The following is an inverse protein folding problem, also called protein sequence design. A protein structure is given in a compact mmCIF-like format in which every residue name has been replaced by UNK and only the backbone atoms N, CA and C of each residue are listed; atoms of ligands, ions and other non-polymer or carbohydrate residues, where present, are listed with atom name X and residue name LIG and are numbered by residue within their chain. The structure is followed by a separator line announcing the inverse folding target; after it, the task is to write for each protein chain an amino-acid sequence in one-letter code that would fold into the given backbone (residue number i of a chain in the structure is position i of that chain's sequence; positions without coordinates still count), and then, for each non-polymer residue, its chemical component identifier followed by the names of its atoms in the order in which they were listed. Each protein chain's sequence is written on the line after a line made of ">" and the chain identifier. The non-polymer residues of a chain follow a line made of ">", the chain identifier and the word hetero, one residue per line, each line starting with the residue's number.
data_IF_467338694616
#
_entry.id   IF_467338694616
#
_cell.length_a   1.000
_cell.length_b   1.000
_cell.length_c   1.000
_cell.angle_alpha   90.00
_cell.angle_beta   90.00
_cell.angle_gamma   90.00
#
_symmetry.space_group_name_H-M   'P 1'
#
loop_
_entity.id
_entity.type
_entity.pdbx_description
1 polymer ?
#
# COMPACT_ATOMS: atom_id res chain seq x y z
N UNK A 1 40.93 -11.85 55.86
CA UNK A 1 40.97 -10.74 55.24
C UNK A 1 40.32 -10.31 53.83
N UNK A 2 39.00 -9.97 54.08
CA UNK A 2 38.51 -8.53 53.56
C UNK A 2 38.83 -8.14 52.55
N UNK A 3 37.13 -7.95 51.55
CA UNK A 3 35.88 -7.51 51.66
C UNK A 3 35.22 -7.77 49.98
N UNK A 4 34.24 -8.31 50.25
CA UNK A 4 33.46 -7.62 49.19
C UNK A 4 33.35 -7.22 47.75
N UNK A 5 32.86 -7.92 46.94
CA UNK A 5 31.04 -7.59 46.45
C UNK A 5 30.59 -6.65 45.50
N UNK A 6 30.63 -6.80 44.34
CA UNK A 6 29.10 -5.26 43.62
C UNK A 6 28.93 -6.50 42.38
N UNK A 7 27.16 -7.25 42.62
CA UNK A 7 26.43 -6.81 41.47
C UNK A 7 25.98 -6.16 40.72
N UNK A 8 26.32 -6.13 38.86
CA UNK A 8 25.13 -5.36 38.23
C UNK A 8 24.36 -6.19 36.97
N UNK A 9 22.90 -6.61 37.24
CA UNK A 9 22.49 -7.44 36.73
C UNK A 9 21.57 -6.16 35.52
N UNK A 10 21.09 -6.39 34.30
CA UNK A 10 20.97 -5.78 32.90
C UNK A 10 20.12 -4.99 33.17
N UNK A 11 20.58 -3.78 32.44
CA UNK A 11 19.66 -2.85 32.28
C UNK A 11 19.07 -2.88 30.39
N UNK A 12 17.81 -3.41 30.38
CA UNK A 12 17.06 -3.90 29.57
C UNK A 12 16.61 -2.48 29.10
N UNK A 13 16.94 -2.32 27.82
CA UNK A 13 16.10 -1.02 27.00
C UNK A 13 15.24 -1.50 26.46
N UNK A 14 14.15 -1.52 27.02
CA UNK A 14 12.72 -1.25 26.26
C UNK A 14 12.25 -0.12 25.59
N UNK A 15 11.79 -0.81 24.30
CA UNK A 15 10.37 0.44 23.84
C UNK A 15 11.35 1.70 23.40
N UNK A 16 11.31 1.74 22.03
CA UNK A 16 10.28 2.72 21.48
C UNK A 16 9.72 2.92 19.80
N UNK A 17 9.36 2.14 19.20
CA UNK A 17 8.53 1.84 17.94
C UNK A 17 7.70 3.11 17.71
N UNK A 18 8.25 4.17 17.30
CA UNK A 18 7.66 5.24 16.59
C UNK A 18 7.25 4.59 15.04
N UNK A 19 5.62 4.71 15.23
CA UNK A 19 5.44 3.97 13.98
C UNK A 19 4.75 5.26 13.66
N UNK A 20 4.98 6.47 13.27
CA UNK A 20 4.27 7.81 12.45
C UNK A 20 3.79 7.51 11.01
N UNK A 21 2.30 6.56 11.66
CA UNK A 21 1.30 6.68 10.50
C UNK A 21 1.14 7.90 10.12
N UNK A 22 1.41 8.49 8.82
CA UNK A 22 0.54 9.54 8.58
C UNK A 22 -0.52 9.57 8.34
N UNK A 23 -1.50 9.48 8.81
CA UNK A 23 -3.17 9.66 8.11
C UNK A 23 -3.02 11.02 7.43
N UNK A 24 -3.20 10.85 5.64
CA UNK A 24 -3.70 11.80 4.82
C UNK A 24 -5.67 12.09 5.23
N UNK A 25 -5.54 12.95 6.08
CA UNK A 25 -7.13 13.60 6.04
C UNK A 25 -7.61 14.59 4.56
N UNK A 26 -8.46 13.71 4.03
CA UNK A 26 -9.58 14.43 3.22
C UNK A 26 -10.38 15.40 3.56
N UNK A 27 -9.85 16.59 3.06
CA UNK A 27 -10.83 17.79 3.71
C UNK A 27 -11.82 18.05 2.90
N UNK A 28 -13.44 17.70 3.75
CA UNK A 28 -14.44 18.03 3.16
C UNK A 28 -15.20 19.40 3.06
N UNK A 29 -14.92 19.96 1.97
CA UNK A 29 -15.69 21.58 1.81
C UNK A 29 -17.33 21.30 1.35
N UNK A 30 -17.76 21.74 1.94
CA UNK A 30 -19.21 21.93 1.68
C UNK A 30 -19.86 23.08 1.26
N UNK A 31 -21.00 23.20 0.29
CA UNK A 31 -21.83 24.10 0.18
C UNK A 31 -21.77 24.78 -1.21
N UNK A 32 -22.84 24.49 -2.05
CA UNK A 32 -24.38 24.53 -1.50
C UNK A 32 -24.94 25.50 -2.62
N UNK A 33 -25.81 25.07 -3.24
CA UNK A 33 -27.28 25.55 -3.71
C UNK A 33 -27.74 25.65 -5.26
N UNK A 34 -28.48 24.78 -5.60
CA UNK A 34 -29.08 25.46 -7.28
C UNK A 34 -29.85 24.74 -7.61
N UNK A 35 -30.93 24.61 -8.55
CA UNK A 35 -31.93 22.98 -8.67
C UNK A 35 -32.14 23.17 -10.18
N UNK A 36 -33.09 21.83 -10.34
CA UNK A 36 -33.80 21.50 -11.33
C UNK A 36 -33.43 20.99 -12.92
N UNK A 37 -33.39 19.41 -13.27
CA UNK A 37 -33.62 19.19 -14.12
C UNK A 37 -33.46 17.49 -14.50
N UNK A 38 -34.79 16.63 -14.55
CA UNK A 38 -35.24 15.50 -15.08
C UNK A 38 -34.18 14.62 -15.80
N UNK A 39 -34.09 13.50 -15.05
CA UNK A 39 -33.51 12.23 -15.90
C UNK A 39 -33.17 11.12 -14.65
N UNK A 40 -34.56 10.26 -14.55
CA UNK A 40 -34.55 8.97 -13.34
C UNK A 40 -32.54 8.45 -13.46
N UNK A 41 -31.61 8.77 -13.12
CA UNK A 41 -30.66 7.88 -12.51
C UNK A 41 -31.38 7.07 -11.29
N UNK A 42 -31.50 5.93 -11.22
CA UNK A 42 -31.93 4.69 -10.33
C UNK A 42 -30.68 4.85 -9.92
N UNK A 43 -31.03 4.82 -8.64
CA UNK A 43 -29.70 4.55 -7.55
C UNK A 43 -29.95 3.09 -7.62
N UNK A 44 -29.15 2.08 -8.49
CA UNK A 44 -29.36 0.85 -8.84
C UNK A 44 -27.72 0.62 -7.71
N UNK A 45 -27.99 -0.52 -6.90
CA UNK A 45 -27.37 -0.86 -5.63
C UNK A 45 -26.03 -2.05 -6.97
N UNK A 46 -25.28 -0.95 -6.80
CA UNK A 46 -23.69 -1.85 -7.07
C UNK A 46 -22.60 -1.63 -5.65
N UNK A 47 -22.87 -2.50 -4.66
CA UNK A 47 -21.12 -2.06 -3.94
C UNK A 47 -20.35 -2.66 -4.34
N UNK A 48 -19.53 -2.01 -5.34
CA UNK A 48 -18.34 -2.26 -6.12
C UNK A 48 -17.56 -0.79 -5.67
N UNK A 49 -16.73 -0.79 -4.98
CA UNK A 49 -15.80 0.89 -4.67
C UNK A 49 -14.70 0.59 -4.14
N UNK A 50 -13.80 1.69 -3.83
CA UNK A 50 -12.36 1.43 -3.85
C UNK A 50 -12.12 1.18 -2.47
N UNK A 51 -13.59 1.31 -1.63
CA UNK A 51 -13.42 1.84 0.05
C UNK A 51 -12.65 0.81 1.05
N UNK A 52 -12.73 -0.35 0.53
CA UNK A 52 -12.26 -1.58 1.19
C UNK A 52 -10.40 -2.03 0.88
N UNK A 53 -9.46 -2.13 1.92
CA UNK A 53 -8.28 -2.31 1.68
C UNK A 53 -7.92 -3.56 1.94
N UNK A 54 -8.85 -4.51 1.10
CA UNK A 54 -8.56 -5.96 1.18
C UNK A 54 -7.35 -6.46 0.36
N UNK A 55 -7.11 -6.16 -0.31
CA UNK A 55 -5.44 -7.05 -0.97
C UNK A 55 -4.23 -6.52 -0.10
N UNK A 56 -3.40 -7.30 -0.05
CA UNK A 56 -2.06 -7.12 0.01
C UNK A 56 -1.02 -7.12 -0.74
N UNK A 57 -0.15 -6.11 -0.33
CA UNK A 57 1.39 -6.55 -1.62
C UNK A 57 2.59 -6.69 -0.66
N UNK A 58 2.59 -8.42 -1.01
CA UNK A 58 3.41 -8.12 -0.02
C UNK A 58 4.83 -8.75 0.05
N UNK A 59 5.23 -8.67 -1.43
CA UNK A 59 6.91 -8.58 -1.99
C UNK A 59 6.79 -7.70 -3.29
N UNK A 60 8.09 -7.77 -3.84
CA UNK A 60 8.07 -6.91 -4.99
C UNK A 60 7.32 -7.52 -6.12
N UNK A 61 6.60 -8.78 -5.83
CA UNK A 61 6.52 -9.60 -6.94
C UNK A 61 5.40 -10.46 -6.88
N UNK A 62 4.40 -10.42 -5.72
CA UNK A 62 3.68 -11.12 -5.28
C UNK A 62 2.15 -9.96 -4.45
N UNK A 63 1.43 -9.78 -5.20
CA UNK A 63 -0.22 -9.28 -4.57
C UNK A 63 -1.02 -10.37 -3.83
N UNK A 64 -1.51 -10.33 -2.72
CA UNK A 64 -2.69 -11.36 -2.12
C UNK A 64 -3.64 -11.33 -1.54
N UNK A 65 -4.92 -11.94 -2.10
CA UNK A 65 -6.50 -10.60 -1.90
C UNK A 65 -6.67 -12.35 -0.84
N UNK A 66 -7.53 -12.25 0.31
CA UNK A 66 -8.63 -13.11 0.67
C UNK A 66 -9.49 -13.10 0.70
N UNK A 67 -9.83 -14.51 0.34
CA UNK A 67 -11.65 -14.42 -0.53
C UNK A 67 -11.69 -13.79 -1.96
N UNK A 68 -10.83 -13.92 -2.81
CA UNK A 68 -10.79 -13.59 -4.11
C UNK A 68 -11.24 -15.10 -5.22
N UNK A 69 -11.93 -15.03 -6.03
CA UNK A 69 -12.14 -16.22 -6.25
C UNK A 69 -11.01 -17.17 -7.36
N UNK A 70 -10.64 -17.75 -7.39
CA UNK A 70 -9.54 -18.73 -8.36
C UNK A 70 -10.00 -18.66 -9.70
N UNK A 71 -10.78 -17.80 -9.84
CA UNK A 71 -11.63 -18.79 -11.88
C UNK A 71 -11.33 -17.00 -12.30
N UNK A 72 -10.72 -15.88 -11.51
CA UNK A 72 -11.46 -14.37 -12.06
C UNK A 72 -10.27 -14.10 -12.72
N UNK A 73 -10.48 -13.00 -13.48
CA UNK A 73 -9.11 -12.40 -13.80
C UNK A 73 -8.96 -11.14 -12.68
N UNK A 74 -7.25 -10.70 -13.01
CA UNK A 74 -7.48 -9.37 -12.03
C UNK A 74 -6.35 -8.60 -12.80
N UNK A 75 -6.80 -7.47 -12.17
CA UNK A 75 -5.90 -6.27 -12.85
C UNK A 75 -5.17 -5.28 -11.87
N UNK A 76 -4.38 -4.89 -11.80
CA UNK A 76 -3.76 -3.71 -10.92
C UNK A 76 -3.99 -1.75 -11.45
N UNK A 77 -4.32 -1.03 -11.02
CA UNK A 77 -4.82 -0.14 -11.65
C UNK A 77 -3.80 1.27 -10.98
N UNK A 78 -3.23 2.25 -11.39
CA UNK A 78 -2.25 2.80 -11.38
C UNK A 78 -2.92 4.50 -11.50
N UNK A 79 -2.78 5.62 -10.92
CA UNK A 79 -2.94 7.05 -11.02
C UNK A 79 -1.63 7.43 -10.24
N UNK A 80 -1.05 8.93 -11.13
CA UNK A 80 -0.03 9.68 -9.89
C UNK A 80 -0.90 10.56 -9.24
N UNK A 81 -2.09 10.57 -10.14
CA UNK A 81 -2.69 12.00 -9.01
C UNK A 81 -3.88 11.52 -8.03
N UNK A 82 -3.98 10.44 -8.12
CA UNK A 82 -5.15 10.00 -7.34
C UNK A 82 -6.60 10.22 -7.85
N UNK A 83 -7.18 9.97 -9.65
CA UNK A 83 -7.70 10.27 -10.20
C UNK A 83 -8.38 8.99 -10.65
N UNK A 84 -8.01 7.80 -9.69
CA UNK A 84 -9.05 6.85 -9.96
C UNK A 84 -10.60 7.24 -10.08
N UNK A 85 -11.39 6.30 -10.45
CA UNK A 85 -13.08 6.33 -10.45
C UNK A 85 -13.67 5.11 -11.07
N UNK A 86 -14.10 4.45 -10.28
CA UNK A 86 -14.62 3.50 -10.76
C UNK A 86 -16.48 3.60 -11.52
N UNK A 87 -16.87 3.74 -13.01
CA UNK A 87 -18.29 4.02 -13.74
C UNK A 87 -19.08 3.61 -13.12
N UNK A 88 -20.63 3.89 -13.75
CA UNK A 88 -21.80 3.32 -13.40
C UNK A 88 -21.84 2.25 -14.32
N UNK A 89 -21.23 1.46 -15.50
CA UNK A 89 -20.81 1.07 -16.45
C UNK A 89 -19.71 -0.23 -16.38
N UNK A 90 -19.48 0.27 -14.84
CA UNK A 90 -18.32 -0.76 -14.11
C UNK A 90 -16.89 -0.76 -14.94
N UNK A 91 -16.64 0.05 -15.56
CA UNK A 91 -15.24 0.43 -16.00
C UNK A 91 -14.62 1.06 -15.15
N UNK A 92 -13.23 1.46 -15.05
CA UNK A 92 -12.46 1.83 -14.14
C UNK A 92 -11.45 3.32 -15.35
N UNK A 93 -11.51 4.22 -14.58
CA UNK A 93 -11.10 5.57 -15.37
C UNK A 93 -9.72 6.27 -14.52
N UNK A 94 -9.09 7.52 -15.21
CA UNK A 94 -8.42 7.84 -14.52
C UNK A 94 -6.92 7.46 -14.00
N UNK A 95 -7.37 6.00 -14.87
CA UNK A 95 -6.01 5.06 -14.92
C UNK A 95 -4.53 5.61 -15.87
N UNK A 96 -3.43 5.94 -15.24
CA UNK A 96 -2.25 6.46 -15.83
C UNK A 96 -1.57 5.09 -16.09
N UNK A 97 -1.62 3.97 -15.09
CA UNK A 97 -1.03 2.42 -15.89
C UNK A 97 -2.24 1.29 -15.55
N UNK A 98 -1.90 0.26 -16.33
CA UNK A 98 -2.81 -0.89 -15.79
C UNK A 98 -2.25 -2.09 -16.24
N UNK A 99 -2.04 -3.04 -15.64
CA UNK A 99 -1.16 -4.16 -15.29
C UNK A 99 -2.84 -5.32 -15.16
N UNK A 100 -2.33 -6.44 -16.10
CA UNK A 100 -2.70 -7.61 -15.77
C UNK A 100 -2.25 -8.42 -14.94
N UNK A 101 -2.67 -9.11 -13.85
CA UNK A 101 -1.93 -10.00 -12.96
C UNK A 101 -1.78 -11.44 -13.49
N UNK A 102 -0.98 -11.92 -13.23
CA UNK A 102 -0.62 -13.37 -13.37
C UNK A 102 -2.32 -14.52 -12.81
N UNK A 103 -2.71 -15.65 -13.54
CA UNK A 103 -3.08 -16.18 -12.97
C UNK A 103 -3.41 -16.64 -11.51
N UNK A 104 -4.39 -16.74 -11.04
CA UNK A 104 -4.91 -16.84 -9.51
C UNK A 104 -4.01 -18.36 -8.65
N UNK A 105 -3.37 -18.11 -8.14
CA UNK A 105 -2.43 -19.31 -7.70
C UNK A 105 -2.40 -19.46 -5.90
N UNK A 106 -1.63 -19.80 -5.07
CA UNK A 106 -1.81 -19.90 -3.82
C UNK A 106 -0.50 -19.50 -3.72
N UNK A 107 0.18 -18.84 -2.54
CA UNK A 107 0.67 -18.19 -1.83
C UNK A 107 2.26 -19.05 -2.05
N UNK A 108 3.13 -18.42 -2.01
CA UNK A 108 4.80 -19.29 -1.93
C UNK A 108 4.79 -19.74 -0.80
N UNK A 109 5.80 -20.71 -0.34
CA UNK A 109 6.50 -21.04 1.25
C UNK A 109 6.26 -20.03 2.17
N UNK A 110 7.63 -19.06 1.14
CA UNK A 110 8.10 -18.12 2.08
C UNK A 110 6.54 -16.84 2.03
N UNK A 111 6.12 -16.43 1.44
CA UNK A 111 5.45 -15.46 1.75
C UNK A 111 4.09 -16.37 2.52
N UNK A 112 3.76 -17.46 2.85
CA UNK A 112 3.03 -18.09 3.46
C UNK A 112 3.29 -18.23 5.12
N UNK A 113 4.46 -18.03 5.13
CA UNK A 113 5.71 -18.41 6.15
C UNK A 113 5.73 -16.82 6.94
N UNK A 114 5.45 -15.82 6.05
CA UNK A 114 5.85 -14.11 6.79
C UNK A 114 4.65 -13.94 7.22
N UNK A 115 2.96 -14.34 6.42
CA UNK A 115 2.30 -13.68 6.44
C UNK A 115 1.40 -15.34 6.74
N UNK A 116 1.04 -15.87 7.89
CA UNK A 116 0.48 -16.93 7.93
C UNK A 116 -1.19 -16.89 8.19
N UNK A 117 -1.52 -15.20 8.51
CA UNK A 117 -2.71 -14.79 8.95
C UNK A 117 -3.56 -15.19 7.32
N UNK A 118 -2.91 -15.04 6.23
CA UNK A 118 -3.00 -15.30 4.68
C UNK A 118 -2.92 -16.77 4.26
N UNK A 119 -3.12 -17.34 5.12
CA UNK A 119 -3.10 -18.86 4.50
C UNK A 119 -4.70 -18.77 3.82
N UNK A 120 -4.51 -19.86 2.77
CA UNK A 120 -6.30 -20.02 1.61
C UNK A 120 -5.97 -18.56 1.03
N UNK A 121 -4.99 -17.70 0.93
CA UNK A 121 -5.50 -16.28 0.26
C UNK A 121 -4.98 -16.81 -1.30
N UNK A 122 -6.08 -15.77 -2.13
CA UNK A 122 -5.58 -16.19 -3.88
C UNK A 122 -4.15 -15.21 -3.84
N UNK A 123 -2.95 -15.78 -4.37
CA UNK A 123 -1.53 -15.15 -4.58
C UNK A 123 -1.79 -14.93 -5.93
N UNK A 124 -1.21 -13.59 -6.54
CA UNK A 124 -1.49 -12.80 -7.92
C UNK A 124 -0.16 -12.46 -8.14
N UNK A 125 0.72 -12.51 -8.82
CA UNK A 125 2.10 -12.47 -9.80
C UNK A 125 1.90 -11.26 -10.62
N UNK A 126 2.69 -9.98 -10.10
CA UNK A 126 3.07 -8.73 -11.07
C UNK A 126 3.65 -9.36 -11.90
N UNK A 127 2.90 -8.43 -12.99
CA UNK A 127 3.56 -8.36 -14.64
C UNK A 127 5.28 -7.91 -14.47
N UNK A 128 6.37 -8.40 -14.85
CA UNK A 128 7.41 -8.17 -15.02
C UNK A 128 7.76 -6.45 -15.57
N UNK A 129 6.49 -5.64 -16.14
CA UNK A 129 5.91 -4.11 -16.29
C UNK A 129 5.95 -3.70 -14.87
N UNK A 130 4.97 -4.08 -14.12
CA UNK A 130 4.79 -3.69 -12.90
C UNK A 130 5.92 -3.52 -11.60
N UNK A 131 7.03 -4.64 -12.52
CA UNK A 131 7.89 -4.90 -11.77
C UNK A 131 9.13 -3.90 -11.38
N UNK A 132 9.36 -3.50 -12.92
CA UNK A 132 10.33 -2.86 -13.23
C UNK A 132 9.58 -0.89 -12.73
N UNK A 133 8.91 -0.82 -12.14
CA UNK A 133 8.28 0.22 -11.93
C UNK A 133 8.28 0.54 -10.60
N UNK A 134 8.02 -0.38 -10.06
CA UNK A 134 7.46 -0.42 -8.40
C UNK A 134 8.12 0.84 -8.04
N UNK A 135 9.07 0.97 -7.85
CA UNK A 135 9.24 2.28 -6.66
C UNK A 135 8.37 3.41 -6.91
N UNK A 136 7.92 4.18 -8.59
CA UNK A 136 7.17 4.94 -8.99
C UNK A 136 5.45 4.20 -8.20
N UNK A 137 5.52 3.00 -8.62
CA UNK A 137 3.94 2.32 -8.50
C UNK A 137 3.58 2.95 -7.05
N UNK A 138 4.27 2.80 -5.81
CA UNK A 138 4.45 2.69 -4.73
C UNK A 138 4.18 3.87 -4.22
N UNK A 139 3.85 5.22 -4.88
CA UNK A 139 3.75 6.74 -4.40
C UNK A 139 2.25 7.02 -5.61
N UNK A 140 1.77 6.07 -6.18
CA UNK A 140 0.88 6.62 -6.94
C UNK A 140 -0.46 5.75 -6.18
N UNK A 141 -2.09 6.25 -6.60
CA UNK A 141 -3.15 5.47 -6.13
C UNK A 141 -3.15 4.45 -6.38
N UNK A 142 -3.58 3.23 -6.24
CA UNK A 142 -3.57 1.91 -6.38
C UNK A 142 -5.17 1.15 -6.19
N UNK A 143 -5.22 0.63 -7.09
CA UNK A 143 -6.83 -0.43 -7.35
C UNK A 143 -6.72 -1.60 -7.85
N UNK A 144 -6.79 -2.54 -6.91
CA UNK A 144 -6.79 -3.83 -7.62
C UNK A 144 -8.32 -4.36 -7.74
N UNK A 145 -8.41 -4.68 -9.17
CA UNK A 145 -9.75 -5.24 -9.73
C UNK A 145 -10.10 -6.71 -10.09
N UNK A 146 -10.94 -7.56 -10.05
CA UNK A 146 -11.35 -8.36 -9.97
C UNK A 146 -12.37 -8.79 -11.08
N UNK A 147 -12.30 -9.63 -12.13
CA UNK A 147 -13.32 -8.90 -13.10
C UNK A 147 -13.48 -10.69 -13.65
N UNK A 148 -14.76 -10.92 -13.96
CA UNK A 148 -15.69 -12.06 -14.07
C UNK A 148 -15.14 -13.02 -15.49
N UNK A 149 -15.70 -13.86 -16.28
CA UNK A 149 -15.23 -14.61 -17.34
C UNK A 149 -16.06 -13.66 -18.81
N UNK A 150 -16.75 -12.49 -18.33
CA UNK A 150 -17.58 -11.61 -18.75
C UNK A 150 -16.55 -10.21 -18.93
N UNK A 151 -15.55 -10.53 -18.07
CA UNK A 151 -14.95 -9.25 -18.03
C UNK A 151 -15.60 -7.89 -17.40
N UNK A 152 -16.25 -8.32 -16.80
CA UNK A 152 -17.36 -7.48 -15.84
C UNK A 152 -16.39 -7.40 -14.44
N UNK A 153 -16.58 -5.93 -13.99
CA UNK A 153 -15.74 -5.72 -12.59
C UNK A 153 -16.42 -6.49 -11.38
N UNK A 154 -16.35 -7.13 -10.79
CA UNK A 154 -17.30 -8.04 -9.51
C UNK A 154 -16.40 -6.93 -8.17
N UNK A 155 -15.50 -7.36 -8.29
CA UNK A 155 -14.71 -6.25 -6.93
C UNK A 155 -13.43 -5.46 -7.27
N UNK A 156 -13.58 -4.39 -6.13
CA UNK A 156 -11.98 -3.63 -6.66
C UNK A 156 -11.79 -3.21 -4.77
N UNK A 157 -10.70 -2.96 -4.51
CA UNK A 157 -10.03 -3.05 -3.89
C UNK A 157 -8.62 -2.08 -3.74
N UNK A 158 -8.44 -1.47 -2.35
CA UNK A 158 -7.00 -0.49 -2.55
C UNK A 158 -6.07 -1.70 -1.75
N UNK A 159 -4.59 -2.11 -2.27
CA UNK A 159 -3.74 -2.82 -1.75
C UNK A 159 -3.06 -2.14 -0.21
N UNK A 160 -3.13 -2.76 0.32
CA UNK A 160 -2.21 -2.33 1.65
C UNK A 160 -0.30 -2.92 1.59
N UNK A 161 0.09 -1.64 2.06
CA UNK A 161 1.97 -1.91 1.00
C UNK A 161 2.68 -2.36 2.14
N UNK A 162 2.71 -2.43 3.30
CA UNK A 162 3.44 -2.50 4.17
C UNK A 162 4.01 -4.29 3.88
N UNK A 163 3.78 -4.88 3.30
CA UNK A 163 4.33 -5.63 2.73
C UNK A 163 5.66 -5.61 1.84
N UNK A 164 5.77 -5.28 0.60
CA UNK A 164 6.12 -4.87 -0.69
C UNK A 164 7.28 -3.04 0.26
N UNK A 165 6.56 -2.77 0.74
CA UNK A 165 7.87 -1.35 1.60
C UNK A 165 8.77 -1.99 1.98
N UNK A 166 8.24 -3.01 2.98
CA UNK A 166 9.69 -3.48 3.88
C UNK A 166 10.67 -4.54 3.11
N UNK A 167 10.15 -5.07 2.23
CA UNK A 167 10.75 -5.99 1.22
C UNK A 167 11.45 -5.23 0.67
N UNK A 168 11.10 -4.31 -0.22
CA UNK A 168 11.94 -3.31 -1.02
C UNK A 168 12.74 -2.53 -0.62
N UNK A 169 12.29 -1.98 0.68
CA UNK A 169 13.10 -0.20 1.47
C UNK A 169 13.56 -0.96 3.13
N UNK A 170 13.49 -1.74 3.63
CA UNK A 170 13.63 -2.12 4.97
C UNK A 170 15.29 -2.47 5.29
N UNK A 171 15.58 -3.17 3.85
CA UNK A 171 17.21 -3.52 4.38
C UNK A 171 17.32 -2.50 4.56
N UNK A 172 17.88 -1.40 3.45
CA UNK A 172 18.43 -0.54 3.00
C UNK A 172 18.82 0.69 3.90
N UNK A 173 16.97 0.75 4.68
CA UNK A 173 16.43 1.89 5.91
C UNK A 173 17.23 1.54 6.87
N UNK A 174 17.49 0.40 7.43
CA UNK A 174 17.92 -0.15 8.87
C UNK A 174 19.56 0.31 8.65
N UNK A 175 20.43 0.85 7.86
CA UNK A 175 21.22 0.73 8.04
C UNK A 175 22.21 2.54 8.17
N UNK A 176 20.79 3.57 8.03
CA UNK A 176 20.89 4.96 7.88
C UNK A 176 20.51 5.20 9.12
N UNK A 177 21.42 6.42 9.24
CA UNK A 177 21.03 7.60 10.82
C UNK A 177 19.49 8.41 10.20
N UNK A 178 18.41 7.85 10.70
CA UNK A 178 17.36 8.64 10.66
C UNK A 178 17.23 9.91 11.52
N UNK A 179 16.61 11.22 11.39
CA UNK A 179 16.62 12.80 12.08
C UNK A 179 17.30 13.31 11.95
N UNK A 180 17.99 14.31 12.62
CA UNK A 180 18.98 15.17 12.90
C UNK A 180 20.13 14.52 13.13
N UNK A 181 21.68 14.40 12.03
CA UNK A 181 22.73 14.56 12.37
C UNK A 181 23.90 15.71 12.27
N UNK A 182 24.69 15.91 13.45
CA UNK A 182 25.84 16.87 12.82
C UNK A 182 26.86 15.94 12.82
N UNK A 183 27.68 16.34 11.36
CA UNK A 183 28.80 15.64 11.42
C UNK A 183 29.64 17.11 12.21
N UNK A 184 31.09 15.74 12.09
CA UNK A 184 32.43 16.69 12.58
C UNK A 184 32.62 18.38 12.30
N UNK A 185 32.70 18.63 10.98
CA UNK A 185 32.52 19.58 10.41
C UNK A 185 31.27 20.22 10.61
N UNK A 186 30.58 20.11 11.66
CA UNK A 186 29.29 20.65 11.47
C UNK A 186 28.22 21.25 11.08
N UNK A 187 27.97 20.12 9.85
CA UNK A 187 27.11 20.11 8.41
C UNK A 187 26.39 19.32 9.10
N UNK A 188 24.62 20.08 9.55
CA UNK A 188 23.49 19.38 9.90
C UNK A 188 23.25 18.61 8.24
N UNK A 189 22.66 17.39 9.23
CA UNK A 189 22.27 16.12 7.46
C UNK A 189 20.60 15.81 8.17
N UNK A 190 19.70 15.98 7.61
CA UNK A 190 18.04 15.58 7.75
C UNK A 190 17.81 14.27 7.33
N UNK A 191 17.41 13.31 8.02
CA UNK A 191 16.76 11.90 7.22
C UNK A 191 15.83 11.79 7.29
N UNK A 192 14.56 11.46 6.67
CA UNK A 192 13.24 10.87 6.88
C UNK A 192 13.16 9.33 6.25
N UNK A 193 12.27 8.70 6.81
CA UNK A 193 11.65 7.49 5.84
C UNK A 193 10.42 7.84 5.58
N UNK A 194 10.29 7.95 3.95
CA UNK A 194 9.25 8.50 3.44
C UNK A 194 9.01 7.61 2.00
N UNK A 195 9.21 6.63 1.82
CA UNK A 195 9.62 5.67 0.68
C UNK A 195 8.21 5.97 -0.35
N UNK A 196 6.60 6.44 0.21
CA UNK A 196 5.47 6.45 -0.87
C UNK A 196 5.35 8.06 -1.69
N UNK A 197 6.06 9.31 -0.67
CA UNK A 197 6.47 10.41 -0.73
C UNK A 197 6.77 11.29 -2.14
N UNK A 198 5.76 11.80 -2.73
CA UNK A 198 6.20 12.01 -3.82
C UNK A 198 7.23 13.49 -3.89
N UNK A 199 6.65 14.57 -2.54
CA UNK A 199 8.01 15.02 -2.84
C UNK A 199 8.16 15.18 -0.56
N UNK A 200 9.18 15.66 -0.32
CA UNK A 200 9.51 16.31 1.09
C UNK A 200 10.52 17.55 0.59
N UNK A 201 9.74 18.16 1.54
CA UNK A 201 11.01 19.53 1.67
C UNK A 201 10.91 20.06 3.28
N UNK A 202 12.21 20.36 3.68
CA UNK A 202 12.02 21.09 4.55
C UNK A 202 12.24 22.70 5.04
N UNK A 203 11.95 23.19 5.76
CA UNK A 203 11.40 24.17 6.19
C UNK A 203 12.29 24.94 6.73
N UNK A 204 13.12 25.71 7.45
CA UNK A 204 13.93 26.00 8.47
C UNK A 204 13.68 27.42 8.91
#
# INVERSE_FOLDING_TARGET
>A
MTSASRRAGPLGRGLLFAVLASLAACGGGGGGGGNAGDGGGTTLPLPVGFGDASALWLDATTLAWPGASAANTYKLYASANASLALRSDGSVSGADATFTLGAPAGLSAAAASRFPQLSGAVGLALPSAAQSQLGALLKEQLVVVELDAAGQVTRATQPQLQGVLDDVYAASAKTQAFGVSVAADATPTFRLWAPTAQSVTLNV
#
